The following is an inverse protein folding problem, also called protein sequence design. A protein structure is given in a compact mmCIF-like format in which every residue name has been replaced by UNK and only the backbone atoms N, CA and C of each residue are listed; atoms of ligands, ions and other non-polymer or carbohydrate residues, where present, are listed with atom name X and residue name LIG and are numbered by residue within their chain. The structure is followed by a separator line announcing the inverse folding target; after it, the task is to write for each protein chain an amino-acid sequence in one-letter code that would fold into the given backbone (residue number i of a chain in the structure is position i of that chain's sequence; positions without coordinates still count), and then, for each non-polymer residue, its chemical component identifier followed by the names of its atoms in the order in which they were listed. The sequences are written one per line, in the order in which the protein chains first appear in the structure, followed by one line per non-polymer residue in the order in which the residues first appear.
data_IF_483381033167
#
_entry.id   IF_483381033167
#
_cell.length_a   1.000
_cell.length_b   1.000
_cell.length_c   1.000
_cell.angle_alpha   90.00
_cell.angle_beta   90.00
_cell.angle_gamma   90.00
#
_symmetry.space_group_name_H-M   'P 1'
#
loop_
_entity.id
_entity.type
_entity.pdbx_description
1 polymer ?
#
# COMPACT_ATOMS: atom_id res chain seq x y z
N UNK A 1 -16.11 44.66 0.80
CA UNK A 1 -16.12 43.53 -0.26
C UNK A 1 -15.92 41.62 0.50
N UNK A 2 -16.23 41.17 1.13
CA UNK A 2 -16.27 40.22 2.22
C UNK A 2 -16.21 38.93 0.53
N UNK A 3 -14.33 38.83 0.29
CA UNK A 3 -14.16 37.68 -0.33
C UNK A 3 -14.29 36.72 0.46
N UNK A 4 -15.25 35.65 0.74
CA UNK A 4 -15.07 34.25 1.35
C UNK A 4 -14.11 33.27 0.83
N UNK A 5 -13.04 32.89 1.91
CA UNK A 5 -12.15 31.96 1.76
C UNK A 5 -13.04 30.73 1.67
N UNK A 6 -12.85 29.95 0.76
CA UNK A 6 -13.24 28.61 0.55
C UNK A 6 -12.30 27.66 1.20
N UNK A 7 -13.32 26.82 2.51
CA UNK A 7 -12.34 25.98 3.27
C UNK A 7 -11.93 24.79 2.49
N UNK A 8 -10.67 24.56 2.20
CA UNK A 8 -10.11 23.26 1.44
C UNK A 8 -10.17 22.13 2.81
N UNK A 9 -11.52 21.48 2.27
CA UNK A 9 -11.53 20.24 2.72
C UNK A 9 -10.24 19.47 2.74
N UNK A 10 -9.18 19.49 3.87
CA UNK A 10 -8.27 18.48 4.05
C UNK A 10 -8.66 17.11 4.31
N UNK A 11 -8.80 16.39 3.30
CA UNK A 11 -9.12 15.02 3.44
C UNK A 11 -7.49 14.24 3.70
N UNK A 12 -7.54 14.41 5.12
CA UNK A 12 -6.18 13.14 5.84
C UNK A 12 -7.04 12.37 6.03
N UNK A 13 -6.39 10.86 5.47
CA UNK A 13 -6.95 10.10 6.30
C UNK A 13 -5.80 9.25 7.90
N UNK A 14 -6.43 10.31 8.44
CA UNK A 14 -5.95 9.66 9.73
C UNK A 14 -6.87 9.14 10.93
N UNK A 15 -7.10 8.06 11.69
CA UNK A 15 -7.80 8.08 12.26
C UNK A 15 -8.40 8.55 13.77
N UNK A 16 -9.20 8.86 13.83
CA UNK A 16 -9.56 9.71 15.33
C UNK A 16 -10.50 9.05 16.14
N UNK A 17 -10.31 8.81 17.44
CA UNK A 17 -10.88 8.27 18.56
C UNK A 17 -11.64 6.56 18.84
N UNK A 18 -11.10 5.57 18.93
CA UNK A 18 -9.87 5.72 19.40
C UNK A 18 -8.83 5.78 17.82
N UNK A 19 -7.73 6.32 18.18
CA UNK A 19 -6.55 6.50 17.05
C UNK A 19 -6.46 4.87 16.79
N UNK A 20 -6.75 4.67 15.69
CA UNK A 20 -6.10 3.21 15.54
C UNK A 20 -5.11 2.97 14.72
N UNK A 21 -3.67 3.26 15.58
CA UNK A 21 -2.53 3.14 15.22
C UNK A 21 -2.41 1.73 14.64
N UNK A 22 -1.57 1.58 13.83
CA UNK A 22 -1.14 0.36 12.96
C UNK A 22 -0.74 -0.64 13.73
N UNK A 23 -1.47 -1.67 14.19
CA UNK A 23 -0.95 -2.80 15.24
C UNK A 23 0.15 -3.49 15.00
N UNK A 24 1.37 -3.36 15.68
CA UNK A 24 2.62 -3.97 15.52
C UNK A 24 2.58 -5.38 14.88
N UNK A 25 2.56 -5.61 13.54
CA UNK A 25 2.95 -7.17 12.62
C UNK A 25 3.29 -7.91 13.91
N UNK A 26 4.28 -7.60 14.71
CA UNK A 26 4.69 -9.05 15.41
C UNK A 26 4.68 -8.55 16.50
N UNK A 27 4.47 -9.97 17.35
CA UNK A 27 4.41 -9.82 18.82
C UNK A 27 4.98 -9.08 20.35
N UNK A 28 3.92 -8.25 20.53
CA UNK A 28 4.30 -7.39 21.77
C UNK A 28 4.05 -8.01 23.25
N UNK A 29 3.07 -9.06 23.42
CA UNK A 29 2.58 -9.12 24.58
C UNK A 29 2.45 -11.03 24.41
N UNK A 30 3.31 -11.85 24.90
CA UNK A 30 3.37 -12.72 25.94
C UNK A 30 2.64 -13.19 26.68
N UNK A 31 1.21 -13.81 26.69
CA UNK A 31 0.37 -13.68 28.08
C UNK A 31 0.93 -14.70 28.51
N UNK A 32 1.24 -15.05 29.75
CA UNK A 32 1.70 -15.76 30.96
C UNK A 32 0.12 -16.50 31.19
N UNK A 33 -0.45 -17.39 31.12
CA UNK A 33 -1.67 -17.70 31.98
C UNK A 33 -1.11 -18.15 33.50
N UNK A 34 -1.56 -17.92 33.91
CA UNK A 34 -0.90 -18.71 35.60
C UNK A 34 -1.20 -20.79 35.62
N UNK A 35 -1.97 -20.85 34.63
CA UNK A 35 -1.80 -22.68 34.59
C UNK A 35 -1.94 -22.97 32.85
N UNK A 36 -0.20 -22.87 32.76
CA UNK A 36 0.70 -23.62 31.82
C UNK A 36 0.58 -23.33 30.35
N UNK A 37 -0.30 -22.03 29.86
CA UNK A 37 0.15 -22.20 28.54
C UNK A 37 0.13 -20.58 27.93
N UNK A 38 1.31 -20.12 27.66
CA UNK A 38 1.79 -18.98 26.92
C UNK A 38 0.92 -18.53 25.44
N UNK A 39 0.08 -17.84 25.77
CA UNK A 39 -0.44 -17.35 24.75
C UNK A 39 -0.32 -16.15 23.84
N UNK A 40 0.65 -16.45 22.35
CA UNK A 40 1.09 -14.93 21.99
C UNK A 40 -0.30 -14.64 20.67
N UNK A 41 -0.56 -13.37 21.96
CA UNK A 41 -1.68 -12.48 21.37
C UNK A 41 -1.14 -11.72 21.15
N UNK A 42 -1.76 -11.02 19.66
CA UNK A 42 -1.67 -9.51 19.14
C UNK A 42 -2.78 -8.57 18.70
N UNK A 43 -2.62 -7.17 18.84
CA UNK A 43 -3.93 -6.37 18.68
C UNK A 43 -4.35 -6.71 17.40
N UNK A 44 -3.97 -6.98 16.50
CA UNK A 44 -5.03 -7.77 15.44
C UNK A 44 -5.47 -8.87 16.01
N UNK A 45 -5.56 -9.85 16.52
CA UNK A 45 -6.53 -10.55 16.74
C UNK A 45 -7.64 -10.21 17.01
N UNK A 46 -7.81 -9.08 17.39
CA UNK A 46 -9.22 -8.43 18.44
C UNK A 46 -10.10 -7.76 17.01
N UNK A 47 -9.57 -7.95 15.75
CA UNK A 47 -10.49 -7.43 14.53
C UNK A 47 -10.74 -8.67 13.91
N UNK A 48 -12.05 -9.16 13.93
CA UNK A 48 -12.64 -10.41 13.24
C UNK A 48 -13.79 -9.75 11.92
N UNK A 49 -13.26 -10.69 11.30
CA UNK A 49 -15.05 -11.05 10.39
C UNK A 49 -16.30 -11.05 11.22
N UNK A 50 -17.24 -10.33 10.78
CA UNK A 50 -18.45 -10.97 11.16
C UNK A 50 -18.58 -12.32 10.92
N UNK A 51 -20.01 -12.59 11.56
CA UNK A 51 -20.51 -14.10 11.35
C UNK A 51 -20.72 -14.75 9.66
N UNK A 52 -20.45 -15.47 9.39
CA UNK A 52 -20.68 -15.98 7.82
C UNK A 52 -19.66 -15.13 6.99
N UNK A 53 -19.04 -14.34 7.48
CA UNK A 53 -17.52 -13.57 6.62
C UNK A 53 -16.51 -14.25 6.75
N UNK A 54 -15.04 -13.73 6.01
CA UNK A 54 -14.17 -13.20 5.98
C UNK A 54 -13.57 -12.26 5.78
N UNK A 55 -12.44 -11.65 6.29
CA UNK A 55 -11.11 -10.58 5.86
C UNK A 55 -10.29 -11.17 4.76
N UNK A 56 -10.46 -9.51 4.31
CA UNK A 56 -9.27 -9.95 2.71
C UNK A 56 -8.62 -8.77 3.26
N UNK A 57 -7.76 -9.13 2.86
CA UNK A 57 -6.59 -7.61 3.17
C UNK A 57 -5.10 -8.44 2.06
N UNK A 58 -5.26 -6.64 1.29
CA UNK A 58 -4.66 -6.50 0.68
C UNK A 58 -3.34 -5.46 0.59
N UNK A 59 -1.77 -5.91 1.08
CA UNK A 59 -0.69 -4.81 0.84
C UNK A 59 -0.21 -4.95 -0.54
N UNK A 60 0.28 -3.75 -0.85
CA UNK A 60 1.06 -3.61 -1.83
C UNK A 60 2.53 -3.84 -1.59
N UNK A 61 2.81 -4.70 -2.41
CA UNK A 61 4.43 -4.81 -2.84
C UNK A 61 5.13 -3.47 -2.86
N UNK A 62 5.48 -3.36 -1.93
CA UNK A 62 7.23 -2.17 -2.09
C UNK A 62 6.73 -0.79 -2.94
N UNK A 63 5.35 -0.51 -2.54
CA UNK A 63 5.21 0.89 -3.46
C UNK A 63 6.08 1.86 -3.30
N UNK A 64 6.61 2.34 -2.50
CA UNK A 64 6.92 3.24 -2.31
C UNK A 64 8.74 3.38 -2.93
N UNK A 65 8.74 2.05 -2.85
CA UNK A 65 10.53 1.95 -3.62
C UNK A 65 9.60 2.05 -5.31
N UNK A 66 8.72 1.38 -6.02
CA UNK A 66 8.19 1.12 -7.16
C UNK A 66 8.03 2.45 -7.36
N UNK A 67 7.22 3.92 -7.19
CA UNK A 67 7.56 4.89 -7.07
C UNK A 67 8.56 5.53 -7.60
N UNK A 68 9.49 5.24 -6.22
CA UNK A 68 11.28 5.76 -6.39
C UNK A 68 11.23 5.58 -8.24
N UNK A 69 11.39 4.11 -8.17
CA UNK A 69 11.97 3.55 -9.42
C UNK A 69 11.20 4.21 -10.58
N UNK A 70 10.05 4.81 -10.92
CA UNK A 70 9.17 5.31 -12.15
C UNK A 70 9.84 6.38 -11.61
N UNK A 71 10.08 7.36 -10.89
CA UNK A 71 10.44 8.86 -10.77
C UNK A 71 11.85 9.06 -11.32
N UNK A 72 13.02 8.65 -10.73
CA UNK A 72 14.07 8.19 -10.75
C UNK A 72 14.01 7.47 -12.69
N UNK A 73 14.11 6.80 -13.32
CA UNK A 73 13.82 6.16 -14.17
C UNK A 73 14.96 5.57 -14.13
N UNK A 74 15.46 4.96 -13.12
CA UNK A 74 16.96 4.37 -13.18
C UNK A 74 16.72 2.86 -13.28
N UNK A 75 17.64 2.09 -14.23
CA UNK A 75 17.26 1.13 -15.77
C UNK A 75 17.84 0.29 -14.28
N UNK A 76 18.75 0.34 -13.42
CA UNK A 76 19.40 -0.72 -12.38
C UNK A 76 18.28 -1.22 -11.35
N UNK A 77 17.54 -0.51 -10.92
CA UNK A 77 16.54 -0.54 -10.25
C UNK A 77 15.32 -0.76 -10.90
N UNK A 78 14.93 -0.50 -12.14
CA UNK A 78 14.18 -1.14 -13.21
C UNK A 78 14.10 -2.46 -13.10
N UNK A 79 15.16 -2.99 -13.55
CA UNK A 79 15.59 -4.40 -13.60
C UNK A 79 15.30 -4.80 -12.31
N UNK A 80 15.95 -3.83 -10.94
CA UNK A 80 15.33 -5.22 -9.98
C UNK A 80 14.04 -5.50 -9.68
N UNK A 81 12.89 -4.80 -10.29
CA UNK A 81 12.14 -5.28 -9.89
C UNK A 81 11.41 -6.21 -11.07
N UNK A 82 12.05 -6.89 -12.05
CA UNK A 82 11.61 -7.70 -13.38
C UNK A 82 12.05 -8.98 -12.38
N UNK A 83 11.39 -9.79 -11.59
CA UNK A 83 11.31 -11.06 -11.39
C UNK A 83 11.46 -11.67 -12.74
N UNK A 84 11.49 -12.81 -13.10
CA UNK A 84 11.44 -13.81 -13.89
C UNK A 84 9.70 -14.37 -14.07
N UNK A 85 9.27 -14.36 -14.82
CA UNK A 85 7.91 -14.53 -14.67
C UNK A 85 7.26 -15.54 -14.13
N UNK A 86 6.72 -15.50 -12.96
CA UNK A 86 6.01 -16.53 -11.81
C UNK A 86 4.97 -16.97 -13.03
N UNK A 87 4.22 -16.79 -14.39
CA UNK A 87 3.56 -17.07 -14.39
C UNK A 87 3.80 -18.13 -15.92
N UNK A 88 5.21 -18.37 -15.96
CA UNK A 88 6.17 -19.33 -16.95
C UNK A 88 6.48 -20.81 -15.94
N UNK A 89 6.60 -20.53 -14.77
CA UNK A 89 7.34 -21.79 -13.90
C UNK A 89 6.32 -22.44 -12.84
N UNK A 90 5.09 -22.23 -13.14
CA UNK A 90 3.95 -22.93 -12.08
C UNK A 90 3.96 -24.31 -12.35
N UNK A 91 4.57 -24.69 -13.66
CA UNK A 91 4.45 -26.46 -13.34
C UNK A 91 5.96 -27.54 -13.07
N UNK A 92 6.85 -26.66 -12.97
CA UNK A 92 8.05 -27.73 -12.95
C UNK A 92 9.09 -26.93 -11.82
N UNK A 93 8.27 -27.11 -10.72
CA UNK A 93 9.29 -28.01 -9.59
C UNK A 93 9.02 -27.34 -8.23
N UNK A 94 8.31 -28.39 -7.07
CA UNK A 94 8.60 -28.03 -5.58
C UNK A 94 9.99 -27.76 -5.01
N UNK A 95 9.98 -27.21 -4.85
CA UNK A 95 11.34 -26.45 -4.55
C UNK A 95 12.24 -25.02 -5.44
N UNK A 96 11.51 -24.39 -5.98
CA UNK A 96 12.90 -23.20 -6.11
C UNK A 96 12.30 -22.44 -4.95
N UNK A 97 14.11 -21.63 -5.03
CA UNK A 97 14.05 -20.78 -3.65
C UNK A 97 13.30 -20.01 -3.92
N UNK A 98 12.58 -18.81 -2.84
CA UNK A 98 12.05 -17.65 -3.34
C UNK A 98 12.58 -16.72 -3.88
N UNK A 99 12.24 -16.32 -5.20
CA UNK A 99 12.48 -15.52 -6.15
C UNK A 99 12.89 -14.16 -4.96
N UNK A 100 14.25 -13.82 -4.79
CA UNK A 100 15.24 -12.94 -4.67
C UNK A 100 15.07 -11.88 -4.46
N UNK A 101 13.93 -11.15 -3.46
CA UNK A 101 13.38 -10.04 -3.81
C UNK A 101 14.87 -9.02 -4.02
N UNK A 102 14.09 -7.30 -3.91
CA UNK A 102 15.20 -6.39 -4.27
C UNK A 102 16.21 -6.22 -2.92
N UNK A 103 15.34 -6.33 -1.98
CA UNK A 103 16.48 -5.99 -0.48
C UNK A 103 17.38 -7.33 -0.43
N UNK A 104 17.05 -8.39 -0.61
CA UNK A 104 18.02 -9.41 -0.59
C UNK A 104 19.15 -9.83 -1.67
N UNK A 105 18.93 -9.04 -2.96
CA UNK A 105 19.30 -8.70 -3.55
C UNK A 105 20.81 -7.29 -3.19
N UNK A 106 19.91 -6.24 -3.22
CA UNK A 106 20.63 -5.19 -2.49
C UNK A 106 21.67 -6.22 -1.36
N UNK A 107 21.38 -6.56 -0.40
CA UNK A 107 21.88 -6.90 0.77
C UNK A 107 23.28 -7.74 0.42
N UNK A 108 23.21 -8.68 -0.80
CA UNK A 108 23.96 -9.27 -1.08
C UNK A 108 25.25 -9.10 -1.80
N UNK A 109 24.83 -7.28 -2.52
CA UNK A 109 25.80 -6.77 -2.95
C UNK A 109 26.61 -5.77 -2.41
N UNK A 110 26.12 -5.44 -0.86
CA UNK A 110 26.61 -4.78 0.61
C UNK A 110 27.46 -5.70 1.16
N UNK A 111 27.37 -6.95 1.53
CA UNK A 111 27.84 -7.66 1.74
C UNK A 111 29.21 -9.03 1.19
N UNK A 112 28.91 -8.14 -0.32
CA UNK A 112 29.66 -9.30 -1.55
C UNK A 112 28.95 -10.82 -1.24
N UNK A 113 28.34 -11.17 -0.82
CA UNK A 113 27.53 -12.43 -1.17
C UNK A 113 26.60 -12.73 -2.23
N UNK A 114 26.58 -13.75 -2.08
CA UNK A 114 25.35 -14.40 -2.81
C UNK A 114 24.14 -14.83 -2.65
N UNK A 115 22.94 -14.39 -2.71
CA UNK A 115 21.62 -13.93 -2.58
C UNK A 115 21.14 -15.02 -1.56
N UNK A 116 21.26 -15.99 -2.34
CA UNK A 116 21.05 -17.62 -1.28
C UNK A 116 21.23 -17.31 0.27
N UNK A 117 22.49 -16.55 0.53
CA UNK A 117 23.37 -16.43 1.96
C UNK A 117 22.48 -15.38 2.70
N UNK A 118 21.63 -14.78 1.73
CA UNK A 118 20.50 -13.56 2.77
C UNK A 118 19.57 -13.95 3.91
N UNK A 119 19.75 -14.17 4.64
CA UNK A 119 18.97 -14.68 5.78
C UNK A 119 17.58 -13.23 5.85
N UNK A 120 16.37 -13.90 6.11
CA UNK A 120 15.74 -12.98 6.50
C UNK A 120 15.80 -11.91 7.42
N UNK A 121 16.74 -11.78 8.38
CA UNK A 121 17.07 -10.40 9.63
C UNK A 121 17.80 -9.93 8.78
N UNK A 122 19.04 -10.19 7.90
CA UNK A 122 19.55 -9.12 6.95
C UNK A 122 18.74 -8.82 5.99
N UNK A 123 18.00 -8.77 5.46
CA UNK A 123 16.87 -8.44 4.33
C UNK A 123 15.92 -7.55 5.13
N UNK A 124 15.73 -7.48 6.48
CA UNK A 124 14.78 -6.89 6.98
C UNK A 124 15.35 -5.68 7.57
N UNK A 125 16.86 -5.80 7.84
CA UNK A 125 17.72 -5.08 8.12
C UNK A 125 17.87 -4.06 7.01
N UNK A 126 18.38 -4.70 5.83
CA UNK A 126 18.32 -3.77 4.42
C UNK A 126 17.33 -3.07 3.80
N UNK A 127 16.05 -3.52 4.53
CA UNK A 127 15.04 -3.06 3.62
C UNK A 127 14.72 -1.72 4.55
N UNK A 128 15.32 -1.57 5.85
CA UNK A 128 14.70 -0.56 6.68
C UNK A 128 16.11 0.75 6.02
N UNK A 129 17.43 -0.30 6.09
CA UNK A 129 18.46 0.45 5.65
C UNK A 129 18.04 1.89 4.23
N UNK A 130 18.10 0.69 3.30
CA UNK A 130 17.74 1.06 1.71
C UNK A 130 16.04 2.66 2.24
N UNK A 131 14.88 2.08 2.69
CA UNK A 131 14.03 3.30 3.38
C UNK A 131 15.27 4.14 3.79
N UNK A 132 15.11 4.51 4.58
CA UNK A 132 16.61 5.58 5.35
C UNK A 132 17.14 5.86 4.56
N UNK A 133 17.97 5.03 3.71
CA UNK A 133 18.87 5.81 2.88
C UNK A 133 18.53 7.38 1.47
N UNK A 134 16.93 6.73 1.06
CA UNK A 134 16.05 7.27 0.32
C UNK A 134 15.54 8.23 0.48
N UNK A 135 14.75 8.29 1.86
CA UNK A 135 14.33 9.74 2.66
C UNK A 135 15.71 10.29 3.42
N UNK A 136 17.24 10.16 3.07
CA UNK A 136 17.82 11.15 3.57
C UNK A 136 18.18 10.95 4.51
N UNK A 137 18.45 9.55 5.40
CA UNK A 137 18.93 9.35 6.72
C UNK A 137 20.70 9.60 6.42
N UNK A 138 21.41 10.55 7.20
CA UNK A 138 22.17 10.62 7.06
C UNK A 138 23.36 8.78 7.54
N UNK A 139 25.10 9.62 7.17
CA UNK A 139 25.24 8.21 7.23
C UNK A 139 25.51 8.07 9.10
N UNK A 140 25.62 9.11 10.18
CA UNK A 140 25.55 8.87 11.60
C UNK A 140 24.20 8.26 12.08
N UNK A 141 23.39 8.34 11.68
CA UNK A 141 22.13 7.74 12.08
C UNK A 141 21.70 6.34 11.59
N UNK A 142 22.78 6.05 9.88
CA UNK A 142 22.59 4.95 9.40
C UNK A 142 23.70 3.86 10.38
N UNK A 143 24.28 4.59 10.53
CA UNK A 143 25.49 3.56 11.22
C UNK A 143 24.68 3.33 12.98
N UNK A 144 24.33 4.35 13.55
CA UNK A 144 23.72 3.82 15.13
C UNK A 144 22.36 3.13 14.87
N UNK A 145 21.52 3.06 13.77
CA UNK A 145 20.45 2.19 13.11
C UNK A 145 21.13 0.68 13.17
N UNK A 146 21.99 0.76 12.06
CA UNK A 146 22.75 -0.52 11.36
C UNK A 146 23.56 -1.28 12.55
N UNK A 147 24.36 -0.53 13.74
CA UNK A 147 25.09 -0.89 14.40
C UNK A 147 26.38 -1.09 13.67
N UNK A 148 26.81 -0.43 12.90
CA UNK A 148 28.65 -0.20 12.49
C UNK A 148 29.00 1.08 12.55
N UNK A 149 30.10 1.39 11.93
CA UNK A 149 30.76 2.41 11.91
C UNK A 149 30.76 3.49 10.83
N UNK A 150 31.25 4.46 10.99
CA UNK A 150 29.98 5.31 10.57
C UNK A 150 30.78 5.75 8.66
N UNK A 151 32.27 4.86 9.12
CA UNK A 151 33.10 5.25 7.55
C UNK A 151 31.99 3.79 6.70
N UNK A 152 31.94 2.30 7.37
CA UNK A 152 31.03 1.71 6.77
C UNK A 152 29.58 1.52 6.24
N UNK A 153 28.63 2.73 6.72
CA UNK A 153 27.92 3.61 6.96
C UNK A 153 27.39 4.62 5.53
N UNK A 154 28.46 5.10 5.44
CA UNK A 154 29.49 5.99 4.04
C UNK A 154 29.28 5.25 3.24
N UNK A 155 30.20 4.15 3.46
CA UNK A 155 30.54 3.36 2.29
C UNK A 155 28.98 2.82 1.53
N UNK A 156 28.06 2.20 2.70
CA UNK A 156 27.01 1.91 2.08
C UNK A 156 26.06 2.75 1.17
N UNK A 157 25.78 3.77 1.89
CA UNK A 157 25.01 5.05 0.83
C UNK A 157 25.99 5.22 -0.64
N UNK A 158 27.13 5.07 0.07
CA UNK A 158 27.72 5.61 -1.63
C UNK A 158 27.60 4.35 -2.66
N UNK A 159 27.54 3.08 -2.03
CA UNK A 159 27.64 2.10 -2.99
C UNK A 159 26.55 1.95 -3.35
N UNK A 160 24.81 2.49 -2.50
CA UNK A 160 23.76 2.15 -3.20
C UNK A 160 23.72 3.50 -4.18
N UNK A 161 23.84 5.01 -3.76
CA UNK A 161 23.94 5.84 -5.05
C UNK A 161 25.45 5.52 -6.59
N UNK A 162 26.09 4.41 -6.39
CA UNK A 162 26.75 4.39 -7.19
C UNK A 162 26.07 2.93 -8.57
N UNK A 163 25.28 2.11 -7.46
CA UNK A 163 24.39 1.45 -8.44
C UNK A 163 23.37 1.54 -8.90
N UNK A 164 22.61 3.14 -8.01
CA UNK A 164 21.12 3.61 -8.62
C UNK A 164 21.53 4.87 -8.63
N UNK A 165 22.45 5.44 -9.76
CA UNK A 165 22.82 6.61 -9.68
C UNK A 165 21.69 7.93 -10.54
N UNK A 166 20.39 7.20 -10.97
CA UNK A 166 19.67 8.05 -11.45
C UNK A 166 18.80 8.44 -10.31
N UNK A 167 18.17 7.80 -9.16
CA UNK A 167 17.66 7.92 -7.77
C UNK A 167 18.75 9.17 -7.61
N UNK A 168 20.15 9.29 -7.00
CA UNK A 168 20.81 10.57 -6.35
C UNK A 168 20.65 11.26 -7.39
N UNK A 169 20.36 11.65 -8.81
CA UNK A 169 20.46 12.55 -9.86
C UNK A 169 19.02 13.39 -9.62
N UNK A 170 17.69 12.48 -9.36
CA UNK A 170 16.58 12.87 -9.22
C UNK A 170 16.22 13.58 -8.43
N UNK A 171 16.66 13.00 -7.09
CA UNK A 171 16.66 13.53 -5.99
C UNK A 171 16.71 15.11 -6.14
N UNK A 172 18.39 15.11 -6.21
CA UNK A 172 19.28 16.57 -6.57
C UNK A 172 18.35 17.47 -7.50
N UNK A 173 17.72 16.99 -8.49
CA UNK A 173 17.24 17.53 -9.45
C UNK A 173 15.89 18.45 -9.02
N UNK A 174 15.26 17.29 -7.85
CA UNK A 174 13.55 17.59 -7.96
C UNK A 174 14.08 18.68 -6.21
N UNK A 175 14.90 18.84 -5.51
CA UNK A 175 15.16 19.84 -5.09
C UNK A 175 15.50 20.86 -5.09
N UNK A 176 16.73 21.30 -6.70
CA UNK A 176 16.78 22.07 -7.04
C UNK A 176 15.85 23.03 -8.01
N UNK A 177 14.52 22.06 -8.41
CA UNK A 177 13.10 22.41 -9.08
C UNK A 177 12.52 23.33 -7.44
N UNK A 178 11.98 22.29 -6.44
CA UNK A 178 11.27 22.63 -5.72
C UNK A 178 11.94 24.14 -4.49
N UNK A 179 13.45 24.58 -4.77
CA UNK A 179 14.18 25.88 -4.50
C UNK A 179 13.67 27.00 -5.53
N UNK A 180 13.45 26.95 -6.16
CA UNK A 180 12.93 27.79 -7.10
C UNK A 180 11.48 27.73 -8.01
N UNK A 181 10.72 27.00 -7.32
CA UNK A 181 9.10 27.04 -7.80
C UNK A 181 8.55 27.61 -5.74
N UNK A 182 9.64 26.88 -4.96
CA UNK A 182 8.52 27.10 -3.68
C UNK A 182 7.77 26.18 -3.33
N UNK A 183 7.83 24.81 -4.03
CA UNK A 183 6.43 23.60 -3.78
C UNK A 183 7.13 22.23 -4.49
N UNK A 184 6.61 21.17 -4.24
CA UNK A 184 6.85 19.76 -4.66
C UNK A 184 5.32 19.73 -4.72
N UNK A 185 5.09 18.88 -6.08
CA UNK A 185 3.68 17.84 -6.79
C UNK A 185 3.95 16.43 -6.24
N UNK A 186 3.19 16.02 -5.82
CA UNK A 186 3.08 14.12 -6.16
C UNK A 186 2.52 13.82 -7.49
N UNK A 187 2.78 12.42 -7.74
CA UNK A 187 2.14 12.05 -9.08
C UNK A 187 1.15 12.63 -9.58
N UNK A 188 -0.16 12.62 -8.91
CA UNK A 188 -1.38 13.16 -9.09
C UNK A 188 -1.61 14.45 -8.93
N UNK A 189 -0.64 15.28 -8.73
CA UNK A 189 -0.76 16.74 -8.82
C UNK A 189 -1.31 17.35 -7.47
N UNK A 190 -1.10 16.57 -6.51
CA UNK A 190 -1.26 17.61 -5.09
C UNK A 190 0.24 17.85 -4.65
N UNK A 191 0.17 19.39 -4.19
CA UNK A 191 0.80 20.10 -4.05
C UNK A 191 1.48 20.51 -2.90
N UNK A 192 2.64 20.57 -2.26
CA UNK A 192 3.17 21.02 -0.90
C UNK A 192 4.37 22.39 -1.31
N UNK A 193 3.85 23.30 -0.10
CA UNK A 193 4.67 24.10 -0.20
C UNK A 193 5.77 24.37 0.78
N UNK A 194 7.14 24.51 0.58
CA UNK A 194 7.99 24.36 1.54
C UNK A 194 9.08 25.40 1.50
N UNK A 195 8.66 26.54 2.18
CA UNK A 195 8.96 27.63 2.37
C UNK A 195 10.42 27.61 2.92
N UNK A 196 11.21 26.31 3.70
CA UNK A 196 12.25 26.07 4.60
C UNK A 196 13.15 25.77 3.21
N UNK A 197 12.79 25.53 2.08
CA UNK A 197 14.18 25.06 1.32
C UNK A 197 15.18 26.46 0.62
N UNK A 198 14.53 27.18 0.78
CA UNK A 198 15.14 28.85 0.87
C UNK A 198 15.76 29.35 2.35
N UNK A 199 15.63 28.72 2.92
CA UNK A 199 15.89 29.28 4.50
C UNK A 199 17.86 29.30 4.71
N UNK A 200 18.12 30.35 5.13
CA UNK A 200 19.88 30.36 5.20
C UNK A 200 20.54 29.36 6.40
N UNK A 201 19.48 28.69 6.94
CA UNK A 201 19.70 27.95 8.67
C UNK A 201 19.81 26.73 7.69
N UNK A 202 21.09 26.31 7.52
CA UNK A 202 21.47 24.67 7.46
C UNK A 202 20.28 24.11 7.84
N UNK A 203 19.98 23.28 8.99
CA UNK A 203 19.00 22.00 9.72
C UNK A 203 17.52 22.82 9.20
N UNK A 204 17.14 23.95 8.73
CA UNK A 204 15.39 23.96 8.50
C UNK A 204 16.17 23.88 6.58
N UNK A 205 16.86 24.34 6.03
CA UNK A 205 16.91 23.71 4.64
C UNK A 205 16.91 22.13 4.41
N UNK A 206 18.15 21.57 5.25
CA UNK A 206 18.38 19.92 5.13
C UNK A 206 16.76 19.60 5.25
N UNK A 207 15.78 19.83 6.05
CA UNK A 207 14.74 18.88 6.86
C UNK A 207 14.06 19.27 5.69
N UNK A 208 13.45 20.49 4.90
CA UNK A 208 12.71 21.06 4.32
C UNK A 208 13.02 20.10 2.82
N UNK A 209 14.12 19.87 2.45
CA UNK A 209 15.14 18.51 1.29
C UNK A 209 14.44 17.17 1.84
N UNK A 210 14.52 17.11 2.91
CA UNK A 210 14.07 15.45 2.98
C UNK A 210 12.80 15.62 3.12
N UNK A 211 11.68 16.41 3.34
CA UNK A 211 10.47 17.05 3.08
C UNK A 211 9.79 16.87 1.92
N UNK A 212 10.78 17.40 0.64
CA UNK A 212 10.30 17.47 -0.45
C UNK A 212 10.31 16.46 -1.00
N UNK A 213 11.45 15.02 -1.30
CA UNK A 213 11.37 13.66 -1.36
C UNK A 213 10.19 13.06 -0.71
N UNK A 214 9.87 13.34 0.63
CA UNK A 214 8.87 12.05 0.92
C UNK A 214 8.01 12.64 0.57
N UNK A 215 7.35 13.79 0.57
CA UNK A 215 6.09 14.28 -0.14
C UNK A 215 5.76 13.49 -0.99
N UNK A 216 6.96 13.61 -2.24
CA UNK A 216 6.72 13.06 -3.68
C UNK A 216 6.39 11.65 -3.43
N UNK A 217 7.24 11.24 -2.60
CA UNK A 217 7.05 9.73 -2.71
C UNK A 217 6.18 9.04 -1.89
N UNK A 218 5.85 9.57 -0.28
CA UNK A 218 4.85 8.83 0.10
C UNK A 218 3.50 9.79 -0.53
N UNK A 219 3.43 10.76 -1.14
CA UNK A 219 2.18 11.90 -0.89
C UNK A 219 1.52 10.63 -2.19
N UNK A 220 2.57 10.49 -3.23
CA UNK A 220 2.28 9.67 -4.47
C UNK A 220 1.53 8.22 -3.88
N UNK A 221 2.13 7.75 -2.75
CA UNK A 221 1.99 6.35 -2.60
C UNK A 221 0.14 6.54 -1.66
N UNK A 222 0.30 7.75 -0.94
CA UNK A 222 -1.34 7.76 -0.41
C UNK A 222 -2.43 8.44 -1.54
N UNK A 223 -1.46 8.58 -2.48
CA UNK A 223 -2.40 9.08 -3.64
C UNK A 223 -3.08 8.22 -4.52
N UNK A 224 -2.48 7.02 -4.65
CA UNK A 224 -2.29 5.40 -5.68
C UNK A 224 -3.58 5.16 -4.57
N UNK A 225 -2.98 4.95 -3.22
CA UNK A 225 -4.07 4.43 -2.37
C UNK A 225 -5.53 4.89 -2.91
N UNK A 226 -5.76 6.09 -2.22
CA UNK A 226 -7.09 6.63 -2.58
C UNK A 226 -7.83 6.62 -3.57
N UNK A 227 -7.16 6.42 -4.59
CA UNK A 227 -7.40 5.88 -6.17
C UNK A 227 -8.33 4.38 -5.99
N UNK A 228 -7.04 3.99 -5.31
CA UNK A 228 -7.58 1.83 -5.27
C UNK A 228 -8.72 2.15 -4.43
N UNK A 229 -9.01 2.67 -3.07
CA UNK A 229 -10.01 2.75 -2.20
C UNK A 229 -11.07 3.34 -3.19
N UNK A 230 -11.32 3.99 -3.91
CA UNK A 230 -12.21 4.89 -4.38
C UNK A 230 -12.98 3.89 -5.66
N UNK A 231 -11.81 2.96 -6.46
CA UNK A 231 -12.38 2.37 -7.12
C UNK A 231 -13.18 0.88 -6.56
N UNK A 232 -12.55 0.59 -5.58
CA UNK A 232 -12.80 -0.37 -4.88
C UNK A 232 -14.37 -0.12 -4.48
N UNK A 233 -14.56 1.03 -3.99
CA UNK A 233 -15.64 1.15 -3.32
C UNK A 233 -16.74 1.20 -4.04
N UNK A 234 -16.51 2.26 -5.47
CA UNK A 234 -17.46 1.71 -6.86
C UNK A 234 -17.69 0.16 -7.35
N UNK A 235 -16.39 -0.54 -7.31
CA UNK A 235 -17.09 -1.96 -7.54
C UNK A 235 -17.94 -2.96 -7.08
N UNK A 236 -17.67 -3.18 -5.54
CA UNK A 236 -18.11 -3.13 -4.51
C UNK A 236 -19.76 -3.00 -4.42
N UNK A 237 -20.13 -1.55 -4.67
CA UNK A 237 -21.63 -1.11 -4.85
C UNK A 237 -21.86 -1.72 -6.00
N UNK A 238 -21.66 -1.67 -7.15
CA UNK A 238 -21.99 -2.17 -8.77
C UNK A 238 -22.27 -3.90 -8.35
N UNK A 239 -21.48 -4.67 -7.77
CA UNK A 239 -21.72 -5.78 -6.81
C UNK A 239 -22.79 -6.38 -6.13
N UNK A 240 -23.34 -5.11 -4.94
CA UNK A 240 -24.47 -5.62 -4.44
C UNK A 240 -25.43 -5.04 -5.34
N UNK A 241 -25.58 -3.91 -6.17
CA UNK A 241 -26.89 -3.78 -6.99
C UNK A 241 -27.01 -4.51 -8.05
N UNK A 242 -26.27 -5.94 -8.59
CA UNK A 242 -26.45 -6.85 -9.22
C UNK A 242 -26.84 -8.16 -8.55
N UNK A 243 -26.58 -7.94 -7.25
CA UNK A 243 -27.12 -9.32 -6.16
C UNK A 243 -28.42 -9.19 -6.30
N UNK A 244 -29.53 -7.68 -6.02
CA UNK A 244 -30.47 -7.09 -5.10
C UNK A 244 -31.28 -7.34 -6.79
N UNK A 245 -30.77 -7.26 -7.76
CA UNK A 245 -32.01 -7.31 -8.91
C UNK A 245 -32.14 -8.76 -8.93
N UNK A 246 -31.85 -9.92 -8.57
CA UNK A 246 -32.15 -11.39 -9.04
C UNK A 246 -32.72 -11.29 -8.02
N UNK A 247 -33.46 -11.19 -6.94
CA UNK A 247 -34.51 -11.37 -6.13
C UNK A 247 -35.66 -10.49 -6.60
N UNK A 248 -36.01 -9.98 -7.61
CA UNK A 248 -37.22 -9.14 -7.89
C UNK A 248 -38.13 -10.09 -8.59
N UNK A 249 -37.62 -11.11 -9.42
CA UNK A 249 -38.09 -11.98 -10.32
C UNK A 249 -38.09 -13.32 -9.56
N UNK A 250 -39.43 -13.25 -8.87
CA UNK A 250 -40.19 -14.63 -9.63
C UNK A 250 -40.74 -14.89 -10.39
N UNK A 251 -40.66 -16.10 -10.97
CA UNK A 251 -41.39 -16.35 -11.80
C UNK A 251 -40.79 -17.17 -13.34
N UNK A 252 -39.94 -18.61 -12.78
CA UNK A 252 -40.15 -19.13 -14.19
C UNK A 252 -38.52 -19.52 -15.19
N UNK A 253 -38.54 -20.68 -14.96
CA UNK A 253 -37.99 -21.62 -16.10
C UNK A 253 -36.22 -21.22 -16.52
N UNK A 254 -35.85 -22.62 -16.41
CA UNK A 254 -34.34 -23.10 -16.45
C UNK A 254 -33.49 -22.90 -17.19
N UNK A 255 -32.05 -23.24 -17.46
CA UNK A 255 -31.21 -22.73 -18.15
C UNK A 255 -29.72 -22.60 -17.72
N UNK A 256 -28.93 -23.49 -17.53
CA UNK A 256 -27.57 -23.81 -17.27
C UNK A 256 -26.49 -22.62 -17.86
N UNK A 257 -26.02 -21.50 -17.40
CA UNK A 257 -25.43 -20.89 -18.29
C UNK A 257 -24.31 -20.09 -17.55
N UNK A 258 -23.00 -20.34 -17.50
CA UNK A 258 -22.27 -19.84 -16.67
C UNK A 258 -22.20 -18.08 -17.11
N UNK A 259 -22.35 -17.50 -16.43
CA UNK A 259 -21.96 -15.61 -16.75
C UNK A 259 -20.57 -15.52 -16.06
N UNK A 260 -19.95 -15.18 -16.87
CA UNK A 260 -18.68 -14.16 -16.81
C UNK A 260 -19.13 -12.64 -16.48
N UNK A 261 -19.63 -12.45 -15.34
CA UNK A 261 -19.78 -10.84 -15.33
C UNK A 261 -18.91 -10.01 -16.24
N UNK A 262 -19.05 -9.26 -17.10
CA UNK A 262 -18.21 -8.46 -17.34
C UNK A 262 -18.38 -7.17 -16.71
N UNK A 263 -17.19 -6.76 -16.56
CA UNK A 263 -17.08 -5.07 -16.00
C UNK A 263 -17.69 -3.86 -16.38
N UNK A 264 -18.07 -2.99 -15.98
CA UNK A 264 -18.64 -2.04 -16.69
C UNK A 264 -17.31 -1.04 -16.84
N UNK A 265 -16.73 -1.01 -18.09
CA UNK A 265 -15.72 -0.03 -18.75
C UNK A 265 -15.57 1.38 -18.14
N UNK A 266 -14.75 1.29 -16.76
CA UNK A 266 -14.78 2.51 -15.84
C UNK A 266 -13.80 4.19 -16.36
N UNK A 267 -14.68 5.01 -16.79
CA UNK A 267 -14.09 6.38 -16.92
C UNK A 267 -12.71 6.54 -16.64
N UNK A 268 -12.17 6.71 -18.25
CA UNK A 268 -11.22 7.40 -17.89
C UNK A 268 -12.16 8.85 -19.23
N UNK A 269 -11.58 10.09 -18.68
CA UNK A 269 -12.28 11.23 -18.86
C UNK A 269 -13.42 11.91 -18.15
N UNK A 270 -12.87 12.93 -18.08
CA UNK A 270 -13.54 14.51 -17.77
C UNK A 270 -14.91 14.84 -16.59
N UNK A 271 -14.94 15.51 -16.68
CA UNK A 271 -15.79 16.55 -15.70
C UNK A 271 -15.99 16.23 -14.19
N UNK A 272 -16.00 17.04 -13.32
CA UNK A 272 -16.60 16.86 -12.24
C UNK A 272 -17.99 18.13 -12.45
N UNK A 273 -18.81 17.34 -12.53
CA UNK A 273 -20.11 18.47 -11.61
C UNK A 273 -21.13 17.58 -10.42
N UNK A 274 -21.37 18.64 -10.03
CA UNK A 274 -22.11 19.44 -7.98
C UNK A 274 -23.39 18.37 -8.12
N UNK A 275 -23.89 18.01 -6.75
CA UNK A 275 -24.42 18.38 -6.39
C UNK A 275 -25.46 16.92 -5.55
N UNK A 276 -25.64 16.64 -4.41
CA UNK A 276 -26.94 16.35 -3.76
C UNK A 276 -26.48 15.93 -2.37
N UNK A 277 -26.54 17.59 -1.80
CA UNK A 277 -26.44 17.65 -0.43
C UNK A 277 -27.74 17.32 0.48
N UNK A 278 -28.34 16.26 0.66
CA UNK A 278 -29.20 15.58 1.86
C UNK A 278 -29.03 15.70 3.19
N UNK A 279 -29.87 16.43 3.94
CA UNK A 279 -29.66 16.87 5.43
C UNK A 279 -30.17 15.43 6.05
N UNK A 280 -29.44 14.26 6.68
CA UNK A 280 -30.01 13.04 7.85
C UNK A 280 -29.93 14.00 9.20
N UNK A 281 -30.89 14.18 10.10
CA UNK A 281 -31.37 14.08 11.09
C UNK A 281 -32.00 13.23 11.59
N UNK A 282 -31.84 11.71 11.95
CA UNK A 282 -32.72 10.56 12.07
C UNK A 282 -31.94 9.65 13.26
N UNK A 283 -32.27 9.49 14.71
CA UNK A 283 -31.66 8.39 15.66
C UNK A 283 -32.46 7.28 14.93
N UNK A 284 -31.50 6.18 14.64
CA UNK A 284 -31.81 4.80 14.36
C UNK A 284 -31.87 4.00 15.02
N UNK A 285 -32.32 3.29 15.81
CA UNK A 285 -33.01 2.57 16.42
C UNK A 285 -31.78 0.92 16.05
N UNK A 286 -31.19 -0.12 16.70
CA UNK A 286 -30.86 -1.02 16.29
C UNK A 286 -31.68 -2.21 16.12
N UNK A 287 -32.57 -2.39 14.93
CA UNK A 287 -33.09 -3.79 14.53
C UNK A 287 -32.07 -4.17 13.31
N UNK A 288 -31.63 -5.74 13.45
CA UNK A 288 -30.60 -6.08 12.60
C UNK A 288 -31.44 -6.26 11.04
N UNK A 289 -31.11 -5.53 10.26
CA UNK A 289 -31.47 -5.54 8.49
C UNK A 289 -30.74 -6.13 8.08
N UNK A 290 -31.41 -6.40 6.77
CA UNK A 290 -30.76 -7.01 5.60
C UNK A 290 -29.15 -6.56 5.17
N UNK A 291 -28.68 -6.25 5.83
CA UNK A 291 -27.14 -5.84 5.72
C UNK A 291 -25.97 -6.53 5.90
N UNK A 292 -26.18 -8.74 6.29
CA UNK A 292 -25.79 -9.40 6.76
C UNK A 292 -24.76 -10.19 5.42
N UNK A 293 -25.03 -9.74 4.13
CA UNK A 293 -24.64 -10.06 3.02
C UNK A 293 -23.76 -9.65 2.43
N UNK A 294 -23.23 -8.22 2.79
CA UNK A 294 -22.85 -6.87 1.99
C UNK A 294 -21.27 -6.81 2.21
N UNK A 295 -20.51 -6.97 0.92
CA UNK A 295 -19.00 -7.08 1.27
C UNK A 295 -18.78 -5.13 1.56
N UNK A 296 -18.03 -5.00 2.62
CA UNK A 296 -17.38 -3.86 3.31
C UNK A 296 -15.91 -3.62 3.12
N UNK A 297 -15.47 -2.23 2.68
CA UNK A 297 -14.43 -1.79 3.62
C UNK A 297 -14.51 -1.76 4.58
N UNK A 298 -13.45 -1.84 5.68
CA UNK A 298 -13.57 -1.96 7.37
C UNK A 298 -12.80 -0.56 7.39
N UNK A 299 -11.06 -0.62 7.01
CA UNK A 299 -10.70 1.08 6.65
C UNK A 299 -9.22 0.17 6.52
N UNK A 300 -8.52 1.19 5.75
CA UNK A 300 -7.13 1.19 5.28
C UNK A 300 -6.01 1.43 6.26
N UNK A 301 -4.77 0.97 6.06
CA UNK A 301 -3.92 1.46 7.27
C UNK A 301 -2.65 1.33 6.15
N UNK A 302 -2.03 2.46 5.84
CA UNK A 302 -0.91 2.50 5.06
C UNK A 302 -1.46 2.44 3.75
N UNK A 303 -0.27 1.32 3.05
CA UNK A 303 -0.13 0.34 1.94
C UNK A 303 -1.34 -0.70 2.35
N UNK A 304 -1.88 -0.89 3.13
CA UNK A 304 -2.36 -2.38 2.86
C UNK A 304 -4.05 -1.87 3.43
N UNK A 305 -5.20 -2.58 2.74
CA UNK A 305 -6.61 -2.29 3.14
C UNK A 305 -7.12 -3.59 3.39
N UNK A 306 -8.41 -4.11 4.27
CA UNK A 306 -9.11 -4.77 4.86
C UNK A 306 -10.62 -4.52 4.38
N UNK A 307 -11.19 -5.49 3.74
CA UNK A 307 -12.23 -5.51 3.39
C UNK A 307 -13.12 -7.34 3.92
N UNK A 308 -14.28 -6.89 4.07
CA UNK A 308 -15.52 -7.89 4.81
C UNK A 308 -15.81 -8.55 3.60
N UNK A 309 -16.21 -9.97 3.34
CA UNK A 309 -16.99 -10.49 2.44
C UNK A 309 -17.64 -12.07 3.03
N UNK A 310 -18.26 -12.68 2.74
CA UNK A 310 -19.57 -13.55 2.73
C UNK A 310 -18.30 -14.53 2.44
N UNK A 311 -18.51 -15.26 2.61
CA UNK A 311 -17.22 -16.78 2.56
C UNK A 311 -17.30 -16.95 1.55
N UNK A 312 -18.44 -16.88 0.69
CA UNK A 312 -19.02 -17.59 -0.50
C UNK A 312 -18.37 -16.53 -1.48
N UNK A 313 -18.57 -15.65 -1.22
CA UNK A 313 -18.27 -14.53 -2.27
C UNK A 313 -16.33 -14.05 -2.25
N UNK A 314 -15.63 -14.51 -1.33
CA UNK A 314 -14.24 -14.05 -0.79
C UNK A 314 -13.23 -14.20 -2.02
N UNK A 315 -13.20 -15.10 -3.41
CA UNK A 315 -12.53 -14.91 -4.41
C UNK A 315 -12.64 -14.22 -5.01
N UNK A 316 -14.51 -13.84 -5.18
CA UNK A 316 -14.62 -12.74 -6.65
C UNK A 316 -14.22 -11.60 -5.68
N UNK A 317 -13.94 -10.87 -4.79
CA UNK A 317 -14.00 -9.63 -4.03
C UNK A 317 -12.50 -9.76 -4.48
N UNK A 318 -11.54 -10.87 -3.89
CA UNK A 318 -10.12 -10.96 -3.33
C UNK A 318 -9.62 -10.19 -4.90
N UNK A 319 -10.51 -10.74 -6.24
CA UNK A 319 -9.87 -10.51 -7.42
C UNK A 319 -10.45 -9.32 -8.24
N UNK A 320 -11.78 -8.27 -7.31
CA UNK A 320 -12.12 -7.26 -7.55
C UNK A 320 -11.05 -6.49 -6.77
N UNK A 321 -10.38 -6.42 -5.11
CA UNK A 321 -9.66 -5.66 -4.69
C UNK A 321 -8.61 -5.66 -5.80
N UNK A 322 -7.91 -6.75 -5.83
CA UNK A 322 -6.67 -6.84 -6.77
C UNK A 322 -6.44 -6.21 -7.75
N UNK A 323 -7.57 -6.09 -8.76
CA UNK A 323 -7.46 -5.41 -9.66
C UNK A 323 -7.56 -3.56 -9.78
N UNK A 324 -8.47 -3.13 -8.91
CA UNK A 324 -8.76 -2.15 -8.16
C UNK A 324 -7.38 -1.63 -8.09
N UNK A 325 -6.66 -2.53 -7.01
CA UNK A 325 -5.30 -2.02 -6.45
C UNK A 325 -3.94 -1.58 -7.72
N UNK A 326 -3.86 -2.97 -8.62
CA UNK A 326 -3.09 -2.99 -9.45
C UNK A 326 -2.93 -1.98 -10.37
N UNK A 327 -4.23 -1.73 -11.11
CA UNK A 327 -4.67 -0.65 -12.49
C UNK A 327 -5.12 0.49 -11.99
N UNK A 328 -5.10 0.95 -10.99
CA UNK A 328 -5.25 2.45 -10.54
C UNK A 328 -4.48 3.30 -11.20
N UNK A 329 -3.38 3.04 -11.65
CA UNK A 329 -2.58 3.99 -12.08
C UNK A 329 -1.56 3.37 -12.53
N UNK A 330 -0.75 3.83 -14.29
CA UNK A 330 0.26 3.16 -15.36
C UNK A 330 1.38 3.71 -14.33
N UNK A 331 2.34 2.88 -13.95
CA UNK A 331 3.59 3.42 -13.45
C UNK A 331 4.86 2.37 -14.43
N UNK A 332 6.05 2.87 -14.49
CA UNK A 332 7.00 2.09 -15.16
C UNK A 332 7.41 0.52 -14.92
N UNK A 333 7.01 -0.21 -13.67
CA UNK A 333 6.63 -1.00 -12.72
C UNK A 333 4.99 -1.23 -12.70
N UNK A 334 4.76 -2.78 -13.23
CA UNK A 334 3.56 -2.90 -12.01
C UNK A 334 3.48 -2.88 -11.27
N UNK A 335 2.21 -2.64 -10.25
CA UNK A 335 1.68 -2.53 -9.14
C UNK A 335 1.39 -4.31 -8.75
N UNK A 336 1.89 -4.90 -7.67
CA UNK A 336 1.48 -5.89 -7.38
C UNK A 336 1.35 -5.89 -5.71
N UNK A 337 0.41 -6.63 -5.52
CA UNK A 337 -0.11 -6.82 -4.13
C UNK A 337 -0.01 -8.27 -3.61
N UNK A 338 -0.18 -8.55 -2.43
CA UNK A 338 -0.11 -9.60 -1.65
C UNK A 338 -1.34 -9.64 -0.75
N UNK A 339 -2.05 -10.80 -0.97
CA UNK A 339 -3.49 -11.29 -0.82
C UNK A 339 -3.43 -12.18 0.32
N UNK A 340 -4.13 -11.87 1.07
CA UNK A 340 -4.46 -12.71 2.49
C UNK A 340 -5.58 -12.63 2.76
N UNK A 341 -6.21 -14.01 3.72
CA UNK A 341 -7.66 -13.75 4.18
C UNK A 341 -7.87 -14.85 5.53
N UNK A 342 -8.68 -14.66 6.30
CA UNK A 342 -8.72 -15.08 7.52
C UNK A 342 -10.01 -14.72 8.31
N UNK A 343 -9.97 -15.17 9.51
CA UNK A 343 -11.15 -14.60 10.60
C UNK A 343 -11.09 -13.78 11.33
N UNK A 344 -9.46 -13.67 11.46
CA UNK A 344 -9.21 -12.05 12.01
C UNK A 344 -7.73 -11.31 11.61
N UNK A 345 -7.44 -10.24 11.66
CA UNK A 345 -6.47 -9.73 11.34
C UNK A 345 -5.18 -10.34 11.38
N UNK A 346 -4.84 -10.98 12.70
CA UNK A 346 -3.52 -11.65 13.10
C UNK A 346 -3.64 -12.96 12.56
N UNK A 347 -4.42 -13.98 12.13
CA UNK A 347 -4.92 -15.12 11.67
C UNK A 347 -5.19 -14.96 10.47
N UNK A 348 -4.31 -13.95 9.25
CA UNK A 348 -4.45 -14.52 8.07
C UNK A 348 -3.63 -15.25 7.19
N UNK A 349 -3.86 -16.43 6.21
CA UNK A 349 -2.59 -16.78 5.48
C UNK A 349 -3.04 -16.34 4.08
N UNK A 350 -1.99 -16.34 3.10
CA UNK A 350 -2.02 -16.03 2.05
C UNK A 350 -2.73 -16.70 1.23
N UNK A 351 -3.62 -15.76 0.14
CA UNK A 351 -4.83 -16.12 -0.82
C UNK A 351 -4.12 -15.77 -2.52
N UNK A 352 -4.11 -17.09 -2.93
CA UNK A 352 -4.10 -17.10 -4.50
C UNK A 352 -4.59 -16.04 -5.13
N UNK A 353 -4.75 -15.25 -6.47
CA UNK A 353 -5.30 -14.95 -7.39
C UNK A 353 -6.04 -15.63 -7.96
N UNK A 354 -6.88 -15.83 -8.17
CA UNK A 354 -7.61 -16.49 -9.29
C UNK A 354 -7.70 -16.69 -10.41
N UNK A 355 -7.25 -15.12 -11.10
CA UNK A 355 -6.63 -15.10 -12.57
C UNK A 355 -5.14 -14.90 -13.03
N UNK A 356 -5.23 -15.46 -14.44
CA UNK A 356 -4.07 -14.94 -14.84
C UNK A 356 -4.14 -12.96 -14.85
N UNK A 357 -3.57 -12.62 -14.07
CA UNK A 357 -3.49 -10.99 -14.09
C UNK A 357 -2.21 -10.36 -14.55
#
# INVERSE_FOLDING_TARGET
ARGGAASAHRCTTSSSTPPLPSPPRAPQFGLVAPWTQCALVTLRDSIAAPPGHTLIVADYAQLELRIAAHLSRDAALLQAFQEPDAAANAATLPCAAPSSDVFSRIAATWDGCEVAHVTADVRSQTKRLVYGVLYGMSATSLAEFAGVDVCTAEARIATFFSTYPRVGAYIRDLVARAREDGFVDTLLGRRRFLPGLRSDKWAVRVAAERQAFNTVCQGSASDIMKLAVGNLSASLRAMQLSAGSNNSSGGGGGGGGSAHAAIPALLVGDGLNQSAAGSLTGEASEQPSSSDSACRILFQVHDEILVTAPRAHAPAVADVLAQCMTQCITLRLPLRVHLQCGDTWGSLVPMPLTGNM
#
